data_IF_768530729389
#
_entry.id   IF_768530729389
#
_cell.length_a   1.000
_cell.length_b   1.000
_cell.length_c   1.000
_cell.angle_alpha   90.00
_cell.angle_beta   90.00
_cell.angle_gamma   90.00
#
_symmetry.space_group_name_H-M   'P 1'
#
loop_
_entity.id
_entity.type
_entity.pdbx_description
1 polymer ?
#
# COMPACT_ATOMS: atom_id res chain seq x y z
N UNK A 1 39.89 -26.28 -54.08
CA UNK A 1 40.56 -27.98 -53.29
C UNK A 1 41.15 -26.63 -51.97
N UNK A 2 41.27 -26.95 -50.69
CA UNK A 2 39.81 -26.66 -49.94
C UNK A 2 40.29 -25.73 -48.87
N UNK A 3 39.22 -24.78 -49.00
CA UNK A 3 38.92 -23.56 -48.33
C UNK A 3 38.51 -24.06 -46.76
N UNK A 4 38.84 -22.90 -45.89
CA UNK A 4 38.55 -22.62 -44.73
C UNK A 4 36.87 -23.03 -44.11
N UNK A 5 36.99 -23.62 -43.04
CA UNK A 5 36.13 -23.79 -42.17
C UNK A 5 35.14 -22.92 -41.87
N UNK A 6 33.81 -23.34 -42.82
CA UNK A 6 32.47 -22.45 -41.86
C UNK A 6 31.92 -22.82 -40.50
N UNK A 7 32.19 -22.44 -39.45
CA UNK A 7 31.66 -22.27 -37.96
C UNK A 7 29.79 -21.98 -38.31
N UNK A 8 29.20 -22.97 -37.89
CA UNK A 8 28.12 -22.48 -36.99
C UNK A 8 27.50 -21.22 -37.01
N UNK A 9 26.22 -20.93 -38.02
CA UNK A 9 25.23 -19.99 -37.10
C UNK A 9 24.04 -20.48 -36.58
N UNK A 10 24.08 -20.93 -35.39
CA UNK A 10 23.24 -21.32 -34.37
C UNK A 10 22.32 -19.85 -34.12
N UNK A 11 21.09 -19.55 -34.16
CA UNK A 11 20.17 -18.62 -33.85
C UNK A 11 20.27 -18.69 -32.14
N UNK A 12 20.81 -17.92 -31.79
CA UNK A 12 20.33 -17.57 -30.13
C UNK A 12 19.50 -16.86 -30.04
N UNK A 13 18.10 -17.57 -29.96
CA UNK A 13 16.86 -16.83 -29.19
C UNK A 13 17.73 -17.01 -27.57
N UNK A 14 17.63 -15.85 -27.38
CA UNK A 14 18.20 -15.49 -25.93
C UNK A 14 16.47 -15.54 -25.11
N UNK A 15 16.07 -16.58 -24.38
CA UNK A 15 15.35 -16.07 -23.68
C UNK A 15 15.53 -15.71 -22.45
N UNK A 16 15.17 -14.34 -22.25
CA UNK A 16 15.86 -13.85 -20.38
C UNK A 16 14.65 -14.48 -19.65
N UNK A 17 15.24 -15.24 -19.05
CA UNK A 17 14.89 -16.01 -18.31
C UNK A 17 15.23 -14.53 -17.07
N UNK A 18 13.79 -14.49 -16.46
CA UNK A 18 13.55 -13.77 -15.16
C UNK A 18 14.23 -14.21 -14.12
N UNK A 19 15.28 -13.83 -14.14
CA UNK A 19 16.39 -14.28 -12.47
C UNK A 19 15.48 -13.67 -11.82
N UNK A 20 14.52 -13.59 -11.12
CA UNK A 20 13.92 -13.43 -10.22
C UNK A 20 15.13 -13.16 -9.08
N UNK A 21 15.86 -12.20 -8.44
CA UNK A 21 16.74 -11.85 -7.67
C UNK A 21 16.48 -12.92 -6.44
N UNK A 22 17.42 -14.02 -6.42
CA UNK A 22 17.07 -14.47 -4.99
C UNK A 22 17.94 -13.52 -4.10
N UNK A 23 16.37 -13.37 -3.63
CA UNK A 23 16.42 -12.49 -1.87
C UNK A 23 17.73 -13.04 -1.28
N UNK A 24 18.64 -12.54 -1.30
CA UNK A 24 20.58 -12.37 -0.95
C UNK A 24 20.10 -12.22 0.83
N UNK A 25 20.01 -14.14 1.27
CA UNK A 25 19.82 -14.29 2.79
C UNK A 25 21.40 -14.30 2.76
N UNK A 26 22.38 -13.43 2.96
CA UNK A 26 23.54 -13.64 3.81
C UNK A 26 23.64 -12.67 4.58
N UNK A 27 23.57 -12.15 5.77
CA UNK A 27 24.48 -11.54 6.07
C UNK A 27 24.42 -10.77 7.95
N UNK A 28 24.10 -11.40 8.78
CA UNK A 28 24.39 -11.75 10.21
C UNK A 28 23.58 -10.52 11.11
N UNK A 29 22.65 -10.10 11.14
CA UNK A 29 22.03 -10.09 12.36
C UNK A 29 20.01 -9.55 12.14
N UNK A 30 19.58 -11.21 12.21
CA UNK A 30 18.22 -11.05 12.97
C UNK A 30 17.34 -10.53 12.76
N UNK A 31 16.73 -10.14 11.68
CA UNK A 31 15.20 -9.34 10.93
C UNK A 31 14.67 -10.59 10.07
N UNK A 32 15.54 -11.73 9.77
CA UNK A 32 14.93 -12.51 8.89
C UNK A 32 13.70 -13.47 8.79
N UNK A 33 12.67 -12.96 9.60
CA UNK A 33 11.70 -13.96 9.68
C UNK A 33 10.01 -13.21 9.84
N UNK A 34 9.94 -11.87 8.97
CA UNK A 34 8.81 -11.55 9.20
C UNK A 34 8.22 -11.20 7.40
N UNK A 35 9.06 -10.89 6.87
CA UNK A 35 8.20 -10.79 5.41
C UNK A 35 7.74 -12.63 4.76
N UNK A 36 8.17 -13.59 5.49
CA UNK A 36 7.45 -14.76 4.59
C UNK A 36 5.82 -15.25 5.26
N UNK A 37 5.15 -14.63 6.48
CA UNK A 37 3.86 -15.30 6.95
C UNK A 37 3.32 -14.20 6.63
N UNK A 38 3.09 -13.27 6.07
CA UNK A 38 1.90 -12.45 6.08
C UNK A 38 0.42 -12.59 4.97
N UNK A 39 0.44 -13.33 3.78
CA UNK A 39 -0.25 -13.29 2.77
C UNK A 39 -0.43 -14.69 2.67
N UNK A 40 -1.12 -16.00 3.40
CA UNK A 40 -2.10 -17.09 2.87
C UNK A 40 -3.73 -16.79 2.38
N UNK A 41 -3.33 -16.48 1.13
CA UNK A 41 -4.33 -16.39 -0.15
C UNK A 41 -4.58 -15.72 -1.41
N UNK A 42 -4.46 -16.73 -1.77
CA UNK A 42 -3.56 -16.93 -3.63
C UNK A 42 -2.31 -16.64 -3.58
N UNK A 43 -1.46 -16.84 -3.64
CA UNK A 43 -0.01 -16.91 -3.91
C UNK A 43 0.09 -16.80 -5.61
N UNK A 44 -0.33 -17.21 -6.32
CA UNK A 44 -0.54 -17.29 -7.52
C UNK A 44 -0.60 -15.83 -8.11
N UNK A 45 -1.59 -15.38 -7.44
CA UNK A 45 -1.92 -13.98 -7.98
C UNK A 45 -0.80 -12.72 -7.34
N UNK A 46 -0.67 -13.27 -6.43
CA UNK A 46 0.41 -11.90 -5.61
C UNK A 46 1.77 -12.17 -6.56
N UNK A 47 2.54 -13.17 -6.70
CA UNK A 47 3.47 -12.85 -7.57
C UNK A 47 3.51 -12.65 -8.73
N UNK A 48 2.08 -12.54 -9.57
CA UNK A 48 1.75 -11.77 -10.78
C UNK A 48 1.81 -10.40 -10.63
N UNK A 49 1.24 -9.77 -9.25
CA UNK A 49 1.02 -8.95 -9.10
C UNK A 49 2.73 -8.09 -8.58
N UNK A 50 3.30 -8.43 -7.66
CA UNK A 50 4.61 -8.35 -7.15
C UNK A 50 5.52 -8.09 -8.51
N UNK A 51 5.23 -9.20 -9.93
CA UNK A 51 5.38 -8.82 -11.34
C UNK A 51 5.34 -7.68 -11.90
N UNK A 52 3.99 -7.43 -12.19
CA UNK A 52 3.51 -6.13 -12.44
C UNK A 52 4.07 -5.36 -11.93
N UNK A 53 4.43 -4.48 -10.64
CA UNK A 53 4.73 -3.59 -9.64
C UNK A 53 6.38 -3.45 -9.77
N UNK A 54 7.04 -4.62 -10.07
CA UNK A 54 8.66 -3.95 -10.88
C UNK A 54 7.98 -3.84 -12.16
N UNK A 55 7.45 -3.61 -12.92
CA UNK A 55 7.53 -3.29 -14.67
C UNK A 55 7.30 -1.75 -14.56
N UNK A 56 6.08 -1.15 -13.54
CA UNK A 56 5.96 -0.07 -12.94
C UNK A 56 6.93 0.76 -12.42
N UNK A 57 8.16 0.02 -11.72
CA UNK A 57 9.00 1.07 -10.63
C UNK A 57 10.10 1.20 -11.73
N UNK A 58 10.73 2.25 -11.30
CA UNK A 58 12.25 2.74 -12.65
C UNK A 58 13.20 1.11 -12.28
N UNK A 59 13.98 1.18 -13.28
CA UNK A 59 15.09 -0.05 -12.71
C UNK A 59 16.05 0.20 -11.35
N UNK A 60 16.23 1.76 -11.07
CA UNK A 60 17.52 2.30 -9.97
C UNK A 60 16.51 2.34 -8.85
N UNK A 61 15.09 2.17 -8.85
CA UNK A 61 14.49 2.17 -7.53
C UNK A 61 13.96 0.11 -6.64
N UNK A 62 14.04 0.46 -5.41
CA UNK A 62 14.37 -0.89 -4.68
C UNK A 62 13.05 -0.60 -4.12
N UNK A 63 12.38 -2.09 -3.86
CA UNK A 63 11.63 -2.03 -3.28
C UNK A 63 11.72 -2.54 -1.89
N UNK A 64 11.26 -1.91 -1.05
CA UNK A 64 11.97 -2.78 0.68
C UNK A 64 11.03 -2.67 1.44
N UNK A 65 9.48 -2.75 1.20
CA UNK A 65 8.90 -3.27 1.67
C UNK A 65 7.39 -2.91 1.29
N UNK A 66 6.61 -3.94 1.63
CA UNK A 66 4.90 -3.90 0.59
C UNK A 66 4.18 -4.34 1.90
N UNK A 67 3.48 -3.77 2.20
CA UNK A 67 2.56 -4.31 3.31
C UNK A 67 0.64 -3.59 2.25
N UNK A 68 -0.11 -4.87 2.74
CA UNK A 68 -1.30 -4.44 2.00
C UNK A 68 -2.34 -3.55 3.25
N UNK A 69 -2.94 -2.62 2.72
CA UNK A 69 -4.16 -2.72 3.35
C UNK A 69 -5.42 -2.66 3.09
N UNK A 70 -6.46 -2.12 4.15
CA UNK A 70 -7.82 -2.05 4.25
C UNK A 70 -8.21 -1.41 2.48
N UNK A 71 -9.26 -1.89 1.98
CA UNK A 71 -9.76 -1.09 0.54
C UNK A 71 -11.09 -1.11 1.36
N UNK A 72 -12.01 0.30 0.95
CA UNK A 72 -13.01 0.43 0.82
C UNK A 72 -14.16 -0.42 -0.15
N UNK A 73 -13.10 -0.77 -1.06
CA UNK A 73 -13.74 -1.41 -2.59
C UNK A 73 -13.34 -2.92 -2.71
N UNK A 74 -14.31 -3.82 -2.83
CA UNK A 74 -14.77 -5.44 -2.54
C UNK A 74 -13.60 -5.84 -3.64
N UNK A 75 -12.98 -5.66 -4.85
CA UNK A 75 -12.69 -5.92 -5.60
C UNK A 75 -10.81 -4.79 -6.23
N UNK A 76 -10.62 -4.69 -5.45
CA UNK A 76 -9.56 -3.86 -5.32
C UNK A 76 -8.55 -3.73 -3.93
N UNK A 77 -7.52 -4.30 -4.39
CA UNK A 77 -6.16 -4.05 -3.25
C UNK A 77 -5.29 -3.24 -3.16
N UNK A 78 -5.28 -2.23 -1.94
CA UNK A 78 -4.57 -1.46 -1.96
C UNK A 78 -2.84 -2.06 -1.40
N UNK A 79 -1.93 -1.41 -1.69
CA UNK A 79 -0.82 -1.77 -1.55
C UNK A 79 0.10 -0.69 -0.55
N UNK A 80 0.66 -0.39 0.05
CA UNK A 80 1.83 0.38 1.09
C UNK A 80 2.77 -0.13 0.64
N UNK A 81 3.85 1.10 -0.08
CA UNK A 81 5.13 0.11 -0.98
C UNK A 81 5.96 1.25 -0.56
N UNK A 82 7.34 0.99 0.73
CA UNK A 82 7.98 1.65 0.59
C UNK A 82 9.43 1.16 -0.65
N UNK A 83 9.63 2.03 -1.17
CA UNK A 83 10.74 2.01 -2.05
C UNK A 83 12.03 3.36 -1.87
N UNK A 84 13.14 2.21 -2.31
CA UNK A 84 14.90 3.36 -1.81
C UNK A 84 15.08 3.44 -3.56
N UNK A 85 15.77 4.97 -3.64
CA UNK A 85 16.65 5.43 -4.55
C UNK A 85 18.23 5.76 -4.30
N UNK A 86 19.22 5.67 -4.83
CA UNK A 86 20.24 5.98 -4.87
C UNK A 86 20.29 7.50 -5.48
N UNK A 87 19.78 8.78 -4.48
CA UNK A 87 19.72 9.90 -5.22
C UNK A 87 20.80 10.84 -6.04
N UNK A 88 21.02 11.62 -6.58
CA UNK A 88 22.05 12.40 -7.16
C UNK A 88 23.40 12.84 -6.24
N UNK A 89 22.88 13.05 -4.84
CA UNK A 89 23.75 13.36 -3.99
C UNK A 89 24.48 11.79 -3.60
N UNK A 90 24.41 10.87 -3.65
CA UNK A 90 24.74 9.32 -3.48
C UNK A 90 24.75 8.69 -2.29
N UNK A 91 23.66 9.13 -1.81
CA UNK A 91 22.80 9.06 -0.56
C UNK A 91 21.29 8.30 -0.86
N UNK A 92 20.88 6.97 0.02
CA UNK A 92 20.19 6.61 -0.29
C UNK A 92 18.52 7.70 -0.04
N UNK A 93 17.32 7.98 -0.83
CA UNK A 93 16.13 8.72 -1.00
C UNK A 93 15.52 7.27 -0.32
N UNK A 94 13.92 7.90 0.06
CA UNK A 94 12.78 6.76 0.53
C UNK A 94 11.98 7.79 0.16
N UNK A 95 10.87 6.92 -0.78
CA UNK A 95 9.03 7.43 -0.64
C UNK A 95 8.21 5.84 -0.16
N UNK A 96 7.04 6.23 -0.26
CA UNK A 96 5.79 5.70 -0.23
C UNK A 96 5.39 5.94 -1.61
N UNK A 97 4.97 4.61 -2.02
CA UNK A 97 3.68 4.66 -3.45
C UNK A 97 2.29 3.58 -2.22
N UNK A 98 1.43 4.25 -3.17
CA UNK A 98 0.34 3.50 -2.63
C UNK A 98 0.21 2.83 -4.55
N UNK A 99 -0.08 1.50 -4.20
CA UNK A 99 -0.71 0.71 -5.04
C UNK A 99 -2.51 0.83 -5.08
N UNK A 100 -2.93 0.67 -5.83
CA UNK A 100 -4.04 0.30 -6.32
C UNK A 100 -4.08 -1.13 -7.14
N UNK A 101 -4.46 -2.14 -6.87
CA UNK A 101 -4.65 -3.40 -8.02
C UNK A 101 -6.14 -3.72 -8.23
N UNK A 102 -6.51 -4.23 -9.38
CA UNK A 102 -7.41 -4.61 -9.91
C UNK A 102 -7.43 -5.87 -10.45
N UNK A 103 -8.40 -6.39 -10.92
CA UNK A 103 -8.85 -7.02 -11.88
C UNK A 103 -8.20 -7.02 -13.28
N UNK A 104 -7.99 -5.89 -13.59
CA UNK A 104 -7.91 -5.38 -15.35
C UNK A 104 -6.41 -4.68 -14.83
N UNK A 105 -6.03 -3.58 -13.94
CA UNK A 105 -5.09 -2.87 -13.60
C UNK A 105 -4.20 -2.72 -12.44
N UNK A 106 -3.51 -2.08 -13.02
CA UNK A 106 -2.55 -1.84 -11.41
C UNK A 106 -1.83 -0.21 -11.51
N UNK A 107 -2.40 0.83 -10.62
CA UNK A 107 -2.22 2.22 -10.51
C UNK A 107 -1.37 2.49 -9.61
N UNK A 108 -0.89 3.76 -9.81
CA UNK A 108 -0.40 4.39 -8.29
C UNK A 108 -1.12 5.44 -8.03
N UNK A 109 -2.05 5.38 -6.62
CA UNK A 109 -2.66 6.33 -6.65
C UNK A 109 -2.15 7.67 -5.18
N UNK A 110 -1.20 7.19 -5.09
CA UNK A 110 -0.30 8.08 -4.12
C UNK A 110 1.09 8.48 -4.28
N UNK A 111 1.85 9.28 -4.00
CA UNK A 111 3.23 9.20 -4.29
C UNK A 111 3.62 10.42 -3.03
N UNK A 112 4.40 9.74 -1.88
CA UNK A 112 4.99 10.87 -0.48
C UNK A 112 6.27 10.69 -0.39
N UNK A 113 6.97 11.51 -0.57
CA UNK A 113 8.71 11.20 -0.68
C UNK A 113 9.03 11.50 0.67
N UNK A 114 9.76 10.76 1.54
CA UNK A 114 10.21 10.41 2.78
C UNK A 114 11.06 11.66 3.73
N UNK A 115 10.59 12.51 3.85
CA UNK A 115 11.47 13.78 4.31
C UNK A 115 11.79 13.70 6.28
N UNK A 116 12.59 14.68 6.44
CA UNK A 116 13.41 14.53 7.46
C UNK A 116 11.84 15.10 8.81
N UNK A 117 11.26 15.84 7.93
CA UNK A 117 9.74 16.53 8.87
C UNK A 117 8.73 15.34 8.94
N UNK A 118 8.93 14.02 8.64
CA UNK A 118 8.04 13.14 8.21
C UNK A 118 7.92 12.87 10.00
N UNK A 119 6.25 12.84 10.25
CA UNK A 119 6.18 12.28 11.60
C UNK A 119 5.38 11.16 11.49
N UNK A 120 5.16 10.03 12.47
CA UNK A 120 4.74 8.95 12.39
C UNK A 120 4.13 8.63 13.67
N UNK A 121 2.49 8.52 13.78
CA UNK A 121 1.99 7.94 14.82
C UNK A 121 0.98 7.34 14.53
N UNK A 122 0.61 6.60 16.31
CA UNK A 122 -0.43 5.50 15.67
C UNK A 122 -2.02 6.33 15.98
N UNK A 123 -3.04 5.71 15.56
CA UNK A 123 -4.29 6.47 15.45
C UNK A 123 -4.98 5.41 16.47
N UNK A 124 -4.91 4.66 17.24
CA UNK A 124 -5.62 3.79 18.30
C UNK A 124 -6.66 2.68 17.52
N UNK A 125 -7.23 2.78 16.46
CA UNK A 125 -7.84 2.26 15.32
C UNK A 125 -7.56 0.96 14.77
N UNK A 126 -6.50 0.87 14.98
CA UNK A 126 -5.40 -0.52 14.25
C UNK A 126 -4.77 0.23 13.19
N UNK A 127 -4.45 1.30 12.58
CA UNK A 127 -4.04 2.25 11.89
C UNK A 127 -2.76 3.19 12.07
N UNK A 128 -2.40 3.72 11.71
CA UNK A 128 -1.27 4.81 11.91
C UNK A 128 -1.41 6.38 10.72
N UNK A 129 -1.01 7.29 11.10
CA UNK A 129 -1.02 8.35 10.55
C UNK A 129 0.34 8.52 10.45
N UNK A 130 0.84 9.68 8.78
CA UNK A 130 1.79 9.65 8.74
C UNK A 130 1.88 11.38 8.25
N UNK A 131 2.63 12.48 8.76
CA UNK A 131 2.58 13.83 8.22
C UNK A 131 3.77 14.28 7.51
N UNK A 132 3.37 15.13 6.97
CA UNK A 132 4.69 15.38 6.44
C UNK A 132 4.19 16.86 5.65
N UNK A 133 4.90 17.83 6.10
CA UNK A 133 4.51 19.33 5.55
C UNK A 133 3.01 19.70 5.46
N UNK A 134 2.00 19.97 4.67
CA UNK A 134 0.54 20.08 4.82
C UNK A 134 -0.31 18.55 4.33
N UNK A 135 0.59 17.16 4.14
CA UNK A 135 -0.05 16.34 3.90
C UNK A 135 -0.46 15.72 5.19
N UNK A 136 -1.63 15.04 5.21
CA UNK A 136 -1.49 13.86 6.22
C UNK A 136 -2.41 12.92 5.67
N UNK A 137 -1.91 12.08 6.00
CA UNK A 137 -2.49 9.98 5.55
C UNK A 137 -2.70 9.00 6.37
N UNK A 138 -3.86 8.53 6.37
CA UNK A 138 -4.06 7.55 7.14
C UNK A 138 -4.01 6.07 6.36
N UNK A 139 -2.97 5.18 7.10
CA UNK A 139 -3.31 3.83 6.52
C UNK A 139 -3.51 2.84 7.50
N UNK A 140 -4.51 2.09 7.30
CA UNK A 140 -4.91 0.83 7.86
C UNK A 140 -4.72 -0.79 7.23
N UNK A 141 -3.26 -1.34 7.80
CA UNK A 141 -2.55 -2.21 7.31
C UNK A 141 -3.44 -3.16 7.40
N UNK A 142 -4.28 -4.29 6.82
CA UNK A 142 -5.29 -6.03 7.39
C UNK A 142 -4.60 -6.74 8.47
N UNK A 143 -3.56 -6.26 9.36
CA UNK A 143 -3.52 -7.39 10.28
C UNK A 143 -2.01 -6.18 11.43
N UNK A 144 -2.22 -6.34 12.77
CA UNK A 144 -1.31 -5.80 13.55
C UNK A 144 0.16 -6.45 13.09
N UNK A 145 0.29 -7.33 12.05
CA UNK A 145 1.72 -7.42 12.23
C UNK A 145 1.96 -6.48 10.80
N UNK A 146 1.38 -6.54 10.05
CA UNK A 146 1.54 -5.13 8.56
C UNK A 146 1.53 -4.35 9.35
N UNK A 147 1.15 -3.30 10.18
CA UNK A 147 0.92 -3.03 10.79
C UNK A 147 2.32 -2.53 11.69
N UNK A 148 2.79 -2.73 12.39
CA UNK A 148 3.73 -3.44 13.00
C UNK A 148 5.03 -2.92 11.89
N UNK A 149 5.33 -3.26 11.13
CA UNK A 149 5.97 -3.95 9.70
C UNK A 149 6.42 -2.46 8.96
N UNK A 150 5.27 -2.14 8.71
CA UNK A 150 4.99 -1.05 8.23
C UNK A 150 5.79 0.19 8.93
N UNK A 151 5.42 0.42 10.16
CA UNK A 151 5.51 1.46 11.33
C UNK A 151 6.87 1.62 11.22
N UNK A 152 7.51 0.12 11.92
CA UNK A 152 9.07 0.35 12.07
C UNK A 152 9.99 0.86 10.96
N UNK A 153 9.66 0.36 9.87
CA UNK A 153 10.22 0.52 8.32
C UNK A 153 10.33 2.06 8.07
N UNK A 154 8.82 2.68 8.32
CA UNK A 154 8.94 3.89 7.84
C UNK A 154 9.74 4.67 9.10
N UNK A 155 9.72 4.62 10.14
CA UNK A 155 10.62 5.40 11.02
C UNK A 155 12.54 5.21 11.08
N UNK A 156 12.57 4.14 10.61
CA UNK A 156 13.89 3.55 9.57
C UNK A 156 14.11 4.60 8.89
N UNK A 157 13.37 4.91 7.54
CA UNK A 157 13.42 5.30 6.28
C UNK A 157 13.43 7.13 6.93
N UNK A 158 12.74 7.58 7.90
CA UNK A 158 12.11 8.76 8.11
C UNK A 158 13.66 9.44 9.01
N UNK A 159 14.98 8.52 9.80
CA UNK A 159 15.56 8.23 10.45
C UNK A 159 16.77 8.59 9.80
N UNK A 160 16.66 8.04 8.21
CA UNK A 160 17.66 8.34 7.19
C UNK A 160 17.49 9.48 6.31
N UNK A 161 16.39 10.06 6.60
CA UNK A 161 15.79 11.29 5.82
C UNK A 161 16.45 12.39 6.99
N UNK A 162 16.39 11.94 8.05
CA UNK A 162 16.96 13.05 9.23
C UNK A 162 18.38 13.05 9.22
N UNK A 163 19.05 11.94 9.02
CA UNK A 163 20.62 11.89 9.07
C UNK A 163 21.23 12.51 7.59
N UNK A 164 20.35 12.47 7.07
CA UNK A 164 20.72 13.23 5.81
C UNK A 164 20.46 14.58 5.40
N UNK A 165 19.53 15.51 6.10
CA UNK A 165 18.67 16.50 6.50
C UNK A 165 18.39 16.65 4.74
N UNK A 166 17.16 15.72 4.76
CA UNK A 166 16.38 15.90 3.52
C UNK A 166 15.34 16.56 3.78
N UNK A 167 15.11 17.83 3.38
CA UNK A 167 14.44 19.15 3.51
C UNK A 167 13.41 18.92 2.13
N UNK A 168 12.66 19.12 1.78
CA UNK A 168 11.45 19.90 0.97
C UNK A 168 11.70 21.42 0.67
N UNK A 169 11.73 21.35 -0.92
CA UNK A 169 11.76 22.70 -1.65
C UNK A 169 13.21 23.46 -1.36
N UNK A 170 14.08 22.57 -1.16
CA UNK A 170 15.48 23.28 -0.77
C UNK A 170 16.77 22.41 -1.12
N UNK A 171 16.47 21.32 -1.82
CA UNK A 171 17.37 20.63 -2.68
C UNK A 171 17.11 19.76 -3.50
N UNK A 172 17.73 19.32 -4.33
CA UNK A 172 17.57 18.33 -5.48
C UNK A 172 17.39 16.76 -5.50
N UNK A 173 17.13 16.39 -3.63
CA UNK A 173 17.11 15.37 -3.58
C UNK A 173 15.12 14.95 -3.87
N UNK A 174 14.76 13.32 -4.08
CA UNK A 174 13.71 12.95 -4.41
C UNK A 174 13.01 13.64 -6.04
N UNK A 175 13.73 13.89 -6.95
CA UNK A 175 13.50 14.39 -7.93
C UNK A 175 12.77 12.89 -9.33
N UNK A 176 13.45 12.00 -8.77
CA UNK A 176 13.37 10.57 -9.54
C UNK A 176 11.54 10.49 -9.13
N UNK A 177 10.90 10.67 -8.33
CA UNK A 177 9.61 10.57 -7.87
C UNK A 177 8.87 11.48 -8.73
N UNK A 178 9.38 12.81 -10.03
CA UNK A 178 8.55 13.49 -10.75
C UNK A 178 7.71 12.05 -11.68
N UNK A 179 8.80 10.71 -12.28
CA UNK A 179 8.16 9.69 -13.00
C UNK A 179 6.91 9.29 -12.37
N UNK A 180 6.63 8.61 -10.98
CA UNK A 180 5.31 8.25 -10.67
C UNK A 180 4.20 9.35 -10.30
N UNK A 181 5.12 10.56 -10.15
CA UNK A 181 3.26 12.14 -10.22
C UNK A 181 2.89 11.92 -11.97
N UNK A 182 3.66 11.64 -12.42
CA UNK A 182 3.25 11.60 -13.71
C UNK A 182 2.20 10.54 -14.21
N UNK A 183 2.57 9.14 -13.49
CA UNK A 183 2.08 7.49 -13.72
C UNK A 183 0.77 7.67 -12.98
N UNK A 184 0.45 8.50 -11.61
CA UNK A 184 -0.56 8.69 -11.11
C UNK A 184 -1.97 9.07 -11.58
N UNK A 185 -1.68 10.23 -12.90
CA UNK A 185 -3.05 10.19 -13.44
C UNK A 185 -3.84 9.89 -14.49
N UNK A 186 -3.39 8.37 -13.83
CA UNK A 186 -4.15 7.45 -15.15
C UNK A 186 -5.03 6.29 -13.69
N UNK A 187 -5.25 6.95 -12.83
CA UNK A 187 -5.97 6.00 -11.62
C UNK A 187 -7.39 6.89 -11.59
N UNK A 188 -8.25 5.82 -10.79
CA UNK A 188 -9.39 6.21 -10.65
C UNK A 188 -9.62 7.58 -9.61
N UNK A 189 -10.18 8.65 -9.80
CA UNK A 189 -10.25 9.83 -8.83
C UNK A 189 -10.65 9.57 -7.48
N UNK A 190 -11.96 8.63 -8.05
CA UNK A 190 -12.19 7.77 -6.34
C UNK A 190 -11.51 6.64 -5.41
N UNK A 191 -10.75 6.47 -6.13
CA UNK A 191 -9.28 6.07 -5.57
C UNK A 191 -8.17 6.72 -5.14
N UNK A 192 -7.89 7.51 -5.63
CA UNK A 192 -7.14 8.80 -5.45
C UNK A 192 -7.76 8.96 -4.19
N UNK A 193 -8.60 9.89 -4.16
CA UNK A 193 -9.65 10.16 -3.07
C UNK A 193 -9.92 9.24 -1.63
N UNK A 194 -9.49 8.38 -2.05
CA UNK A 194 -9.68 7.42 -0.65
C UNK A 194 -8.14 7.52 -0.02
N UNK A 195 -7.26 8.05 -0.74
CA UNK A 195 -5.99 7.79 -0.31
C UNK A 195 -5.78 9.07 0.24
N UNK A 196 -6.52 10.14 -0.11
CA UNK A 196 -6.26 11.93 0.35
C UNK A 196 -7.21 11.71 1.36
N UNK A 197 -8.30 10.78 2.02
CA UNK A 197 -8.84 10.93 2.94
C UNK A 197 -8.33 11.21 3.86
N UNK A 198 -8.30 12.17 4.78
CA UNK A 198 -8.34 13.00 5.97
C UNK A 198 -9.60 12.50 6.63
N UNK A 199 -9.09 11.34 7.83
CA UNK A 199 -10.33 11.41 8.74
C UNK A 199 -10.57 12.40 9.69
N UNK A 200 -9.98 13.49 9.70
CA UNK A 200 -10.34 14.50 10.75
C UNK A 200 -11.31 15.32 10.09
N UNK A 201 -11.64 15.78 9.01
CA UNK A 201 -13.00 16.41 8.19
C UNK A 201 -14.15 15.71 8.09
N UNK A 202 -13.91 14.64 8.31
CA UNK A 202 -15.81 13.51 8.61
C UNK A 202 -15.73 12.63 9.38
N UNK A 203 -15.70 13.02 10.66
CA UNK A 203 -16.30 12.73 12.05
C UNK A 203 -17.72 13.01 11.87
N UNK A 204 -18.19 13.64 11.22
CA UNK A 204 -19.87 14.01 11.36
C UNK A 204 -20.96 14.54 10.37
N UNK A 205 -20.08 13.94 8.84
CA UNK A 205 -21.39 13.37 7.69
C UNK A 205 -22.06 12.46 7.69
N UNK A 206 -23.31 12.25 8.12
CA UNK A 206 -24.14 11.02 7.44
C UNK A 206 -23.90 11.09 5.88
N UNK A 207 -23.87 10.21 5.41
CA UNK A 207 -23.77 9.65 3.88
C UNK A 207 -24.55 10.82 3.29
N UNK A 208 -24.63 11.58 2.94
CA UNK A 208 -25.37 11.96 2.01
C UNK A 208 -25.27 12.61 0.32
N UNK A 209 -26.06 12.73 -0.13
CA UNK A 209 -26.33 11.04 -0.86
C UNK A 209 -25.56 10.85 -2.50
N UNK A 210 -25.28 9.14 -2.54
CA UNK A 210 -24.93 8.19 -3.33
C UNK A 210 -25.09 9.14 -4.37
N UNK A 211 -24.69 9.76 -5.54
CA UNK A 211 -25.38 9.77 -6.93
C UNK A 211 -25.97 8.47 -7.35
N UNK A 212 -26.66 8.85 -7.97
CA UNK A 212 -28.11 7.13 -8.55
C UNK A 212 -27.43 6.27 -9.12
N UNK A 213 -27.26 5.30 -8.70
CA UNK A 213 -27.26 4.05 -9.03
C UNK A 213 -28.06 3.32 -8.21
N UNK A 214 -29.51 3.33 -9.14
CA UNK A 214 -30.61 2.66 -8.52
C UNK A 214 -29.80 1.41 -8.41
N UNK A 215 -30.25 1.17 -6.77
CA UNK A 215 -29.80 -0.29 -6.44
C UNK A 215 -30.75 -1.62 -6.86
N UNK A 216 -30.15 -2.51 -7.32
CA UNK A 216 -30.85 -3.24 -8.25
C UNK A 216 -32.32 -4.01 -7.04
N UNK A 217 -33.21 -4.36 -7.55
CA UNK A 217 -34.56 -5.10 -7.12
C UNK A 217 -34.11 -5.77 -5.89
N UNK A 218 -32.99 -6.53 -5.47
CA UNK A 218 -32.72 -7.76 -5.44
C UNK A 218 -31.84 -7.12 -3.77
N UNK A 219 -30.92 -6.26 -4.28
CA UNK A 219 -30.13 -4.90 -3.11
C UNK A 219 -31.12 -4.49 -1.88
N UNK A 220 -31.76 -3.60 -2.15
CA UNK A 220 -33.31 -3.21 -1.92
C UNK A 220 -34.12 -4.01 -0.77
N UNK A 221 -34.60 -5.26 -1.39
CA UNK A 221 -34.85 -6.28 -0.56
C UNK A 221 -34.16 -7.02 0.68
N UNK A 222 -32.65 -6.71 0.29
CA UNK A 222 -31.85 -7.46 0.86
C UNK A 222 -31.41 -6.61 1.95
N UNK A 223 -31.40 -5.41 1.93
CA UNK A 223 -31.13 -4.55 2.78
C UNK A 223 -32.24 -4.15 3.49
N UNK A 224 -33.72 -4.42 3.54
CA UNK A 224 -34.99 -4.12 3.85
C UNK A 224 -34.78 -5.36 4.76
N UNK A 225 -34.93 -6.30 4.60
CA UNK A 225 -34.60 -8.01 5.44
C UNK A 225 -33.49 -7.57 6.41
N UNK A 226 -32.09 -7.15 6.14
CA UNK A 226 -31.57 -6.76 7.09
C UNK A 226 -32.02 -5.78 8.23
N UNK A 227 -32.19 -4.95 7.52
CA UNK A 227 -32.94 -3.57 8.27
C UNK A 227 -33.78 -4.25 9.39
N UNK A 228 -35.18 -5.16 8.90
CA UNK A 228 -36.33 -5.61 9.78
C UNK A 228 -35.23 -6.93 10.67
N UNK A 229 -34.50 -7.28 10.23
CA UNK A 229 -34.46 -8.55 11.62
C UNK A 229 -33.19 -7.87 12.21
N UNK A 230 -32.20 -7.09 11.98
CA UNK A 230 -31.56 -5.51 13.15
C UNK A 230 -32.51 -4.81 13.82
N UNK A 231 -34.03 -4.64 13.52
CA UNK A 231 -34.96 -3.69 14.38
C UNK A 231 -35.71 -5.18 15.18
N UNK A 232 -35.40 -6.00 14.81
CA UNK A 232 -36.23 -7.25 15.17
C UNK A 232 -35.36 -7.95 16.86
N UNK A 233 -34.46 -7.72 16.33
CA UNK A 233 -33.15 -8.35 17.36
C UNK A 233 -32.92 -7.23 18.61
N UNK A 234 -33.21 -5.88 17.94
CA UNK A 234 -33.37 -4.68 18.93
C UNK A 234 -34.03 -4.62 19.35
N UNK A 235 -35.58 -5.00 19.51
CA UNK A 235 -36.69 -5.18 19.86
C UNK A 235 -36.39 -6.65 21.27
N UNK A 236 -35.94 -7.56 20.70
CA UNK A 236 -35.52 -8.47 21.41
C UNK A 236 -34.48 -8.41 22.62
N UNK A 237 -34.06 -7.64 22.58
CA UNK A 237 -32.59 -6.90 23.48
C UNK A 237 -33.54 -6.23 24.75
N UNK A 238 -34.07 -7.11 25.51
CA UNK A 238 -34.71 -6.40 27.02
C UNK A 238 -33.56 -5.53 27.53
N UNK A 239 -33.01 -4.21 27.27
CA UNK A 239 -31.34 -3.64 28.28
C UNK A 239 -31.92 -3.69 29.73
N UNK A 240 -32.92 -4.16 29.73
CA UNK A 240 -33.10 -4.01 31.66
C UNK A 240 -33.32 -5.51 32.37
N UNK A 241 -32.36 -6.17 32.14
CA UNK A 241 -31.72 -6.66 33.01
C UNK A 241 -29.73 -7.23 32.86
N UNK A 242 -29.24 -6.31 32.93
CA UNK A 242 -28.02 -6.19 33.34
C UNK A 242 -27.54 -5.49 34.77
N UNK A 243 -28.38 -5.98 35.54
CA UNK A 243 -27.75 -5.52 36.93
C UNK A 243 -26.50 -5.47 37.22
N UNK A 244 -25.80 -4.71 37.35
CA UNK A 244 -24.11 -4.83 38.22
C UNK A 244 -24.60 -5.54 38.94
N UNK A 245 -23.89 -6.42 39.04
CA UNK A 245 -23.56 -7.25 40.52
C UNK A 245 -22.47 -6.70 41.47
N UNK A 246 -23.21 -6.07 42.21
CA UNK A 246 -21.96 -5.64 43.37
C UNK A 246 -21.18 -6.40 43.57
N UNK A 247 -19.86 -5.92 43.80
CA UNK A 247 -18.98 -6.37 45.02
C UNK A 247 -19.52 -7.25 46.09
N UNK A 248 -19.11 -8.48 46.22
CA UNK A 248 -18.53 -8.96 47.58
C UNK A 248 -17.24 -9.99 47.55
#
# INVERSE_FOLDING_TARGET
MPSLSSNQQSTLHVKKTLILPKIAVVGNHTIGCHLARIVAGNADNFQSYIKSMYTILQPDNHLTLMVQLESGFPNRFRYLVIITCIGKQQTEESALLGFDVTSSEITIGMTLPIWADLDISLDGDGGFKVTSYDQCYMFKPVSVQALWTAYQSLHKASNQARHYNYITNTGVTHDWLEYYRHIDLRSNQIYINEWNQMNDILSHRSDSPHLYQPLSSDEKALRTRINVKLKELMLQVDLDQVTPKFVS
#
